data_IF_069469298972
#
_entry.id   IF_069469298972
#
_cell.length_a   1.000
_cell.length_b   1.000
_cell.length_c   1.000
_cell.angle_alpha   90.00
_cell.angle_beta   90.00
_cell.angle_gamma   90.00
#
_symmetry.space_group_name_H-M   'P 1'
#
loop_
_entity.id
_entity.type
_entity.pdbx_description
1 polymer ?
#
# COMPACT_ATOMS: atom_id res chain seq x y z
N UNK A 1 18.29 5.17 12.93
CA UNK A 1 18.30 3.88 13.25
C UNK A 1 18.38 3.92 15.11
N UNK A 2 17.09 3.92 15.21
CA UNK A 2 16.05 4.11 16.45
C UNK A 2 14.94 3.36 16.37
N UNK A 3 15.00 2.11 16.76
CA UNK A 3 13.64 1.00 16.43
C UNK A 3 14.21 -0.55 16.22
N UNK A 4 15.57 -0.99 16.76
CA UNK A 4 15.79 -2.55 17.18
C UNK A 4 15.67 -2.81 18.56
N UNK A 5 14.41 -3.30 18.93
CA UNK A 5 14.04 -3.79 19.85
C UNK A 5 14.07 -5.23 19.41
N UNK A 6 15.60 -6.04 19.61
CA UNK A 6 15.44 -7.44 19.67
C UNK A 6 15.62 -7.83 20.61
N UNK A 7 14.38 -8.93 21.25
CA UNK A 7 14.27 -9.71 22.19
C UNK A 7 15.04 -11.00 22.10
N UNK A 8 15.91 -11.11 22.49
CA UNK A 8 16.99 -12.91 21.81
C UNK A 8 16.63 -13.67 23.19
N UNK A 9 15.66 -14.59 22.80
CA UNK A 9 15.56 -15.86 23.33
C UNK A 9 16.27 -16.90 22.71
N UNK A 10 17.46 -17.34 23.39
CA UNK A 10 18.28 -18.42 23.14
C UNK A 10 18.15 -19.70 22.26
N UNK A 11 17.71 -19.63 20.84
CA UNK A 11 17.39 -20.39 19.51
C UNK A 11 16.61 -20.13 18.91
N UNK A 12 15.29 -18.98 19.17
CA UNK A 12 15.16 -18.09 17.77
C UNK A 12 15.05 -16.59 18.10
N UNK A 13 15.73 -16.14 17.31
CA UNK A 13 16.01 -14.45 16.76
C UNK A 13 15.07 -14.02 16.39
N UNK A 14 13.89 -13.55 17.18
CA UNK A 14 12.58 -13.01 16.64
C UNK A 14 13.21 -11.27 16.17
N UNK A 15 14.14 -10.84 15.37
CA UNK A 15 14.58 -10.14 14.57
C UNK A 15 12.77 -9.20 13.85
N UNK A 16 12.31 -8.64 15.03
CA UNK A 16 11.21 -7.95 14.29
C UNK A 16 11.73 -6.81 13.50
N UNK A 17 11.52 -6.63 12.03
CA UNK A 17 12.37 -5.47 11.21
C UNK A 17 11.55 -4.54 11.43
N UNK A 18 12.35 -3.22 11.11
CA UNK A 18 11.60 -2.04 11.41
C UNK A 18 10.04 -1.39 11.05
N UNK A 19 9.60 -2.36 10.42
CA UNK A 19 8.31 -1.89 9.78
C UNK A 19 7.49 -2.67 10.92
N UNK A 20 7.77 -4.32 11.84
CA UNK A 20 6.88 -4.55 12.59
C UNK A 20 7.09 -4.01 14.20
N UNK A 21 7.86 -3.54 14.41
CA UNK A 21 8.76 -2.88 15.45
C UNK A 21 7.53 -0.90 15.54
N UNK A 22 7.26 -0.55 14.32
CA UNK A 22 6.67 0.41 14.17
C UNK A 22 5.19 0.34 14.19
N UNK A 23 4.84 -0.82 13.37
CA UNK A 23 3.44 -1.09 13.35
C UNK A 23 3.20 -1.38 14.91
N UNK A 24 3.96 -2.54 15.90
CA UNK A 24 3.46 -2.47 17.28
C UNK A 24 3.42 -1.59 18.18
N UNK A 25 4.53 -0.39 18.21
CA UNK A 25 4.73 0.78 18.93
C UNK A 25 3.46 1.67 18.49
N UNK A 26 3.13 1.64 17.36
CA UNK A 26 1.89 2.26 16.82
C UNK A 26 0.55 1.51 17.37
N UNK A 27 0.21 0.54 17.21
CA UNK A 27 -1.19 0.37 17.73
C UNK A 27 -1.15 -0.18 19.25
N UNK A 28 0.19 -0.05 19.84
CA UNK A 28 0.10 0.40 21.44
C UNK A 28 0.29 2.00 21.80
N UNK A 29 0.91 2.35 21.26
CA UNK A 29 -0.07 3.88 21.43
C UNK A 29 -1.76 4.13 21.49
N UNK A 30 -2.00 3.83 20.07
CA UNK A 30 -3.48 3.97 19.37
C UNK A 30 -4.24 3.44 21.09
N UNK A 31 -4.10 2.06 21.11
CA UNK A 31 -4.65 1.28 22.48
C UNK A 31 -4.51 2.46 23.66
N UNK A 32 -3.49 2.54 23.79
CA UNK A 32 -3.06 3.80 25.10
C UNK A 32 -3.56 4.69 25.05
N UNK A 33 -3.69 5.90 24.16
CA UNK A 33 -4.95 6.54 23.37
C UNK A 33 -6.55 6.24 23.78
N UNK A 34 -6.27 4.88 23.05
CA UNK A 34 -8.19 4.51 22.95
C UNK A 34 -8.63 4.35 24.76
N UNK A 35 -7.73 4.14 25.34
CA UNK A 35 -7.74 3.65 26.95
C UNK A 35 -7.93 4.72 27.67
N UNK A 36 -7.45 5.69 27.66
CA UNK A 36 -7.15 6.96 28.32
C UNK A 36 -6.78 8.01 27.99
N UNK A 37 -8.29 8.94 27.43
CA UNK A 37 -7.86 10.18 26.49
C UNK A 37 -7.42 11.62 26.85
N UNK A 38 -6.77 11.29 28.01
CA UNK A 38 -6.13 12.45 29.07
C UNK A 38 -4.51 12.61 28.66
N UNK A 39 -3.45 11.55 28.02
CA UNK A 39 -2.46 11.09 28.26
C UNK A 39 -2.52 11.02 25.93
N UNK A 40 -1.98 11.97 25.53
CA UNK A 40 -1.57 12.39 24.25
C UNK A 40 -2.62 12.79 23.31
N UNK A 41 -3.60 13.89 23.75
CA UNK A 41 -4.25 14.53 23.00
C UNK A 41 -3.30 15.48 21.70
N UNK A 42 -2.97 14.92 20.80
CA UNK A 42 -2.55 15.42 19.47
C UNK A 42 -3.94 16.40 18.85
N UNK A 43 -3.77 17.56 18.57
CA UNK A 43 -4.50 18.22 17.58
C UNK A 43 -4.71 17.81 16.58
N UNK A 44 -5.99 17.32 16.24
CA UNK A 44 -6.05 16.94 14.59
C UNK A 44 -5.63 17.27 13.27
N UNK A 45 -5.53 18.82 13.64
CA UNK A 45 -4.62 19.82 12.97
C UNK A 45 -3.02 18.77 12.51
N UNK A 46 -2.29 19.02 13.96
CA UNK A 46 -0.67 18.22 13.70
C UNK A 46 -0.88 17.25 13.43
N UNK A 47 -1.98 16.23 13.56
CA UNK A 47 -1.87 14.66 12.82
C UNK A 47 -1.93 14.72 11.91
N UNK A 48 -3.42 15.33 10.79
CA UNK A 48 -2.69 15.67 9.73
C UNK A 48 -1.96 16.52 8.49
N UNK A 49 -1.36 17.17 9.24
CA UNK A 49 0.00 17.41 9.31
C UNK A 49 1.24 16.83 8.84
N UNK A 50 1.07 15.78 10.09
CA UNK A 50 2.10 14.63 10.07
C UNK A 50 2.01 13.78 8.77
N UNK A 51 0.92 13.25 9.01
CA UNK A 51 0.33 12.57 7.82
C UNK A 51 0.63 12.95 6.21
N UNK A 52 0.27 14.20 6.04
CA UNK A 52 0.33 14.95 4.99
C UNK A 52 2.24 14.85 4.59
N UNK A 53 2.49 15.25 5.26
CA UNK A 53 4.36 15.47 5.14
C UNK A 53 5.35 13.95 5.29
N UNK A 54 4.36 13.21 6.13
CA UNK A 54 4.92 11.69 5.64
C UNK A 54 4.61 11.07 4.47
N UNK A 55 4.06 11.37 3.97
CA UNK A 55 3.05 10.85 2.47
C UNK A 55 3.72 12.00 1.45
N UNK A 56 4.35 12.74 1.98
CA UNK A 56 5.07 13.75 1.06
C UNK A 56 6.32 12.83 0.28
N UNK A 57 6.86 13.13 1.76
CA UNK A 57 8.54 12.74 1.84
C UNK A 57 8.76 11.33 1.14
N UNK A 58 7.48 10.41 1.87
CA UNK A 58 7.60 8.86 1.31
C UNK A 58 7.94 8.90 -0.60
N UNK A 59 6.39 10.06 -0.63
CA UNK A 59 6.69 9.87 -2.62
C UNK A 59 7.39 10.49 -2.98
N UNK A 60 8.10 11.45 -2.76
CA UNK A 60 9.38 12.08 -2.96
C UNK A 60 10.84 11.09 -2.83
N UNK A 61 10.98 10.37 -2.18
CA UNK A 61 11.96 9.06 -1.80
C UNK A 61 11.45 8.17 -3.15
N UNK A 62 10.60 7.23 -2.86
CA UNK A 62 10.31 6.68 -3.96
C UNK A 62 10.17 7.01 -5.61
N UNK A 63 9.99 8.40 -5.46
CA UNK A 63 10.19 9.31 -6.65
C UNK A 63 11.30 9.08 -7.29
N UNK A 64 12.13 9.68 -6.59
CA UNK A 64 13.67 9.70 -6.54
C UNK A 64 14.44 8.27 -6.70
N UNK A 65 13.72 7.33 -5.86
CA UNK A 65 14.35 6.05 -6.08
C UNK A 65 13.95 5.49 -7.13
N UNK A 66 12.71 5.14 -7.80
CA UNK A 66 12.24 5.24 -9.32
C UNK A 66 13.02 5.79 -10.33
N UNK A 67 13.12 7.30 -10.25
CA UNK A 67 13.63 8.19 -11.08
C UNK A 67 15.12 7.56 -11.60
N UNK A 68 15.80 7.11 -10.15
CA UNK A 68 17.39 7.05 -10.74
C UNK A 68 17.58 5.70 -11.81
N UNK A 69 16.76 4.88 -11.68
CA UNK A 69 16.83 3.79 -12.47
C UNK A 69 16.66 4.12 -14.08
N UNK A 70 16.17 5.45 -14.44
CA UNK A 70 15.40 5.88 -15.47
C UNK A 70 16.61 5.81 -16.79
N UNK A 71 17.96 6.23 -16.01
CA UNK A 71 19.13 6.59 -17.07
C UNK A 71 19.75 5.07 -17.43
N UNK A 72 19.81 4.07 -16.90
CA UNK A 72 19.76 2.71 -17.15
C UNK A 72 18.91 2.03 -18.06
N UNK A 73 17.49 2.51 -17.97
CA UNK A 73 16.33 1.69 -18.93
C UNK A 73 16.32 2.39 -20.23
N UNK A 74 16.46 3.67 -20.36
CA UNK A 74 16.01 4.69 -21.63
C UNK A 74 17.06 3.73 -23.22
N UNK A 75 18.03 3.12 -22.91
CA UNK A 75 18.91 3.83 -23.75
C UNK A 75 18.40 2.91 -25.09
N UNK A 76 17.99 1.61 -25.17
CA UNK A 76 17.47 0.87 -26.19
C UNK A 76 16.35 0.39 -26.30
N UNK A 77 15.24 -0.15 -25.08
CA UNK A 77 14.22 -0.67 -24.83
C UNK A 77 13.61 0.08 -24.09
N UNK A 78 13.77 1.17 -23.54
CA UNK A 78 13.39 2.59 -22.21
C UNK A 78 12.12 2.75 -22.97
N UNK A 79 11.83 3.50 -24.10
CA UNK A 79 10.58 3.61 -24.61
C UNK A 79 9.21 3.12 -24.88
N UNK A 80 9.53 1.67 -25.34
CA UNK A 80 8.82 0.56 -25.07
C UNK A 80 8.18 -0.25 -23.51
N UNK A 81 9.29 -0.16 -22.66
CA UNK A 81 9.20 -0.02 -21.06
C UNK A 81 8.14 0.73 -20.48
N UNK A 82 8.26 1.92 -20.70
CA UNK A 82 7.46 3.43 -20.56
C UNK A 82 5.88 2.69 -20.95
N UNK A 83 5.91 2.64 -22.11
CA UNK A 83 4.49 2.55 -23.21
C UNK A 83 4.03 1.30 -22.40
N UNK A 84 4.91 0.08 -21.77
CA UNK A 84 4.02 -1.62 -22.00
C UNK A 84 3.66 -0.83 -20.41
N UNK A 85 4.10 -0.43 -19.17
CA UNK A 85 4.30 -0.30 -18.14
C UNK A 85 3.18 0.57 -17.56
N UNK A 86 3.25 1.41 -18.62
CA UNK A 86 1.94 2.85 -18.51
C UNK A 86 0.49 1.85 -19.01
N UNK A 87 0.62 1.33 -20.12
CA UNK A 87 -0.46 0.17 -19.98
C UNK A 87 -0.83 -0.58 -19.14
N UNK A 88 0.13 -1.56 -19.27
CA UNK A 88 -0.11 -2.36 -17.83
C UNK A 88 -0.11 -1.76 -16.32
N UNK A 89 -0.39 -0.49 -16.19
CA UNK A 89 -1.06 0.08 -15.24
C UNK A 89 -2.19 0.99 -15.30
N UNK A 90 -2.64 1.38 -16.73
CA UNK A 90 -3.99 2.07 -17.09
C UNK A 90 -4.93 1.05 -17.16
N UNK A 91 -4.52 0.02 -18.41
CA UNK A 91 -5.63 -0.72 -18.96
C UNK A 91 -6.09 -1.36 -17.43
N UNK A 92 -5.63 -1.86 -16.53
CA UNK A 92 -6.32 -2.83 -15.56
C UNK A 92 -7.21 -2.19 -14.45
N UNK A 93 -6.72 -0.71 -14.59
CA UNK A 93 -7.71 -0.14 -13.92
C UNK A 93 -8.94 0.64 -14.51
N UNK A 94 -8.94 0.92 -15.90
CA UNK A 94 -9.77 1.49 -16.51
C UNK A 94 -10.80 0.42 -16.99
N UNK A 95 -10.40 -0.66 -16.85
CA UNK A 95 -11.74 -2.23 -17.07
C UNK A 95 -11.93 -2.33 -15.79
N UNK A 96 -11.50 -2.16 -14.46
CA UNK A 96 -11.69 -2.67 -13.76
C UNK A 96 -13.13 -1.79 -12.72
N UNK A 97 -12.54 -0.66 -13.28
CA UNK A 97 -13.51 0.23 -13.03
C UNK A 97 -14.68 0.94 -13.79
N UNK A 98 -14.51 0.57 -15.39
CA UNK A 98 -15.43 0.41 -16.48
C UNK A 98 -16.82 -1.00 -15.83
N UNK A 99 -15.78 -1.93 -15.25
CA UNK A 99 -16.92 -3.49 -15.31
C UNK A 99 -17.00 -2.87 -13.64
N UNK A 100 -16.55 -2.48 -12.32
CA UNK A 100 -17.40 -2.02 -11.02
C UNK A 100 -18.54 -1.18 -11.30
N UNK A 101 -18.41 -0.14 -12.31
CA UNK A 101 -19.41 0.80 -12.24
C UNK A 101 -20.51 0.86 -13.07
N UNK A 102 -20.32 -0.27 -14.47
CA UNK A 102 -21.44 -0.61 -15.19
C UNK A 102 -22.23 -1.88 -15.36
N UNK A 103 -21.47 -3.34 -15.02
CA UNK A 103 -21.95 -4.28 -14.55
C UNK A 103 -22.13 -4.44 -13.20
N UNK A 104 -21.34 -4.46 -12.03
CA UNK A 104 -21.73 -4.58 -10.75
C UNK A 104 -22.60 -3.38 -10.22
N UNK A 105 -22.99 -2.09 -10.81
CA UNK A 105 -23.64 -0.79 -10.16
C UNK A 105 -23.00 -0.71 -8.71
N UNK A 106 -21.95 -0.76 -8.56
CA UNK A 106 -21.61 -0.71 -6.82
C UNK A 106 -21.25 0.61 -7.15
N UNK A 107 -21.83 1.38 -5.35
CA UNK A 107 -21.26 2.99 -5.08
C UNK A 107 -20.07 2.93 -5.16
N UNK A 108 -19.97 4.23 -5.81
CA UNK A 108 -18.87 5.01 -6.42
C UNK A 108 -17.58 4.90 -4.99
N UNK A 109 -17.79 5.03 -4.07
CA UNK A 109 -17.33 5.15 -3.10
C UNK A 109 -16.23 3.67 -2.65
N UNK A 110 -17.03 2.48 -2.65
CA UNK A 110 -16.79 0.93 -2.24
C UNK A 110 -15.92 0.57 -3.64
N UNK A 111 -16.17 1.27 -4.81
CA UNK A 111 -15.44 0.55 -5.95
C UNK A 111 -13.86 1.69 -6.20
N UNK A 112 -14.03 2.82 -5.64
CA UNK A 112 -12.87 3.22 -5.15
C UNK A 112 -11.94 2.80 -4.25
N UNK A 113 -12.39 2.00 -2.68
CA UNK A 113 -11.61 1.93 -1.97
C UNK A 113 -11.22 0.14 -2.41
N UNK A 114 -12.27 -0.51 -3.28
CA UNK A 114 -11.78 -1.92 -3.89
C UNK A 114 -10.35 -1.79 -4.84
N UNK A 115 -10.55 -0.73 -5.59
CA UNK A 115 -9.68 -0.70 -6.65
C UNK A 115 -8.21 -0.27 -5.67
N UNK A 116 -8.27 0.95 -4.81
CA UNK A 116 -6.92 1.05 -4.08
C UNK A 116 -6.95 -0.45 -3.56
N UNK A 117 -7.30 -1.12 -2.77
CA UNK A 117 -7.09 -2.48 -2.55
C UNK A 117 -6.35 -3.67 -3.17
N UNK A 118 -6.82 -3.58 -4.49
CA UNK A 118 -6.14 -4.24 -5.32
C UNK A 118 -5.03 -3.86 -5.85
N UNK A 119 -4.95 -2.83 -6.01
CA UNK A 119 -3.26 -2.30 -6.51
C UNK A 119 -2.52 -1.52 -4.83
N UNK A 120 -2.94 -2.08 -4.08
CA UNK A 120 -2.32 -2.66 -2.77
C UNK A 120 -1.63 -0.67 -2.33
N UNK A 121 -2.60 -0.16 -2.68
CA UNK A 121 -2.34 1.27 -2.39
C UNK A 121 -3.18 1.92 -1.25
N UNK A 122 -2.12 1.77 -0.05
CA UNK A 122 -2.56 2.42 1.30
C UNK A 122 -2.80 3.45 1.56
N UNK A 123 -1.75 4.67 0.80
CA UNK A 123 -2.34 5.84 1.28
C UNK A 123 -3.29 6.57 0.08
N UNK A 124 -3.78 6.02 -0.94
CA UNK A 124 -4.50 6.68 -1.86
C UNK A 124 -5.67 5.95 -1.57
N UNK A 125 -5.94 4.93 -0.33
CA UNK A 125 -6.73 4.84 0.50
C UNK A 125 -7.25 6.17 1.10
N UNK A 126 -6.64 6.09 1.98
CA UNK A 126 -6.53 7.43 3.24
C UNK A 126 -7.17 8.40 2.54
N UNK A 127 -6.59 8.95 1.23
CA UNK A 127 -7.14 10.46 1.08
C UNK A 127 -8.42 9.84 0.58
N UNK A 128 -9.03 9.05 -0.18
CA UNK A 128 -9.94 8.67 -1.24
C UNK A 128 -11.49 8.53 0.43
N UNK A 129 -11.09 7.95 1.53
CA UNK A 129 -11.46 7.85 2.83
C UNK A 129 -11.84 9.21 3.35
N UNK A 130 -10.95 9.59 3.50
CA UNK A 130 -10.95 11.43 4.22
C UNK A 130 -11.80 12.30 3.12
N UNK A 131 -11.75 12.15 1.87
CA UNK A 131 -12.50 12.83 0.53
C UNK A 131 -13.94 12.20 0.68
N UNK A 132 -14.26 10.98 0.92
CA UNK A 132 -15.94 10.41 1.11
C UNK A 132 -16.52 10.61 1.88
N UNK A 133 -15.40 11.05 3.60
CA UNK A 133 -15.97 11.50 5.11
C UNK A 133 -16.88 9.70 5.28
N UNK A 134 -16.11 8.80 5.26
CA UNK A 134 -17.11 7.15 5.55
C UNK A 134 -16.41 6.29 5.19
N UNK A 135 -16.78 5.59 5.77
CA UNK A 135 -16.00 4.17 6.04
C UNK A 135 -16.29 3.16 4.87
N UNK A 136 -17.49 3.63 3.80
CA UNK A 136 -17.57 2.76 2.84
C UNK A 136 -16.45 1.90 2.39
N UNK A 137 -15.21 3.09 2.00
CA UNK A 137 -14.38 2.50 1.09
C UNK A 137 -13.58 1.23 1.89
N UNK A 138 -13.00 1.39 3.04
CA UNK A 138 -12.44 1.23 3.89
C UNK A 138 -13.33 -0.61 3.97
N UNK A 139 -14.45 -0.72 3.51
CA UNK A 139 -15.03 -1.86 3.64
C UNK A 139 -14.47 -2.32 2.19
N UNK A 140 -14.23 -1.86 1.22
CA UNK A 140 -14.07 -2.22 -0.13
C UNK A 140 -12.74 -2.79 -0.06
N UNK A 141 -11.78 -1.99 0.72
CA UNK A 141 -10.37 -2.28 0.61
C UNK A 141 -9.80 -3.33 1.05
N UNK A 142 -10.57 -3.93 2.66
CA UNK A 142 -9.95 -5.01 3.29
C UNK A 142 -9.98 -6.29 2.18
N UNK A 143 -11.70 -6.61 1.94
CA UNK A 143 -11.84 -7.69 1.25
C UNK A 143 -11.13 -7.65 0.35
N UNK A 144 -10.72 -6.86 -0.74
CA UNK A 144 -9.48 -6.81 -2.01
C UNK A 144 -8.28 -6.98 -1.94
N UNK A 145 -7.82 -6.39 -0.46
CA UNK A 145 -6.25 -6.63 -0.16
C UNK A 145 -5.99 -7.46 0.00
N UNK A 146 -6.87 -8.07 1.00
CA UNK A 146 -6.17 -9.77 1.33
C UNK A 146 -6.29 -10.70 0.02
N UNK A 147 -7.36 -10.83 -1.12
CA UNK A 147 -7.50 -11.40 -2.16
C UNK A 147 -6.59 -11.25 -3.06
N UNK A 148 -5.64 -9.70 -2.92
CA UNK A 148 -4.90 -9.52 -4.09
C UNK A 148 -3.58 -10.26 -3.65
N UNK A 149 -3.25 -10.32 -2.02
CA UNK A 149 -2.21 -11.21 -1.63
C UNK A 149 -2.14 -12.22 -1.92
N UNK A 150 -3.34 -13.21 -1.79
CA UNK A 150 -3.27 -14.12 -1.83
C UNK A 150 -3.20 -14.43 -3.45
N UNK A 151 -3.63 -13.96 -4.55
CA UNK A 151 -3.58 -13.89 -5.78
C UNK A 151 -1.96 -13.86 -6.21
N UNK A 152 -1.46 -12.61 -5.58
CA UNK A 152 -0.02 -12.36 -5.44
C UNK A 152 1.07 -13.48 -5.38
N UNK A 153 1.12 -14.10 -4.23
CA UNK A 153 1.40 -14.81 -3.79
C UNK A 153 1.12 -16.52 -4.48
N UNK A 154 0.38 -16.57 -4.78
CA UNK A 154 -0.05 -17.88 -5.42
C UNK A 154 0.77 -17.30 -7.04
N UNK A 155 0.45 -16.63 -7.57
CA UNK A 155 0.86 -15.93 -9.11
C UNK A 155 2.21 -15.98 -8.94
N UNK A 156 3.11 -15.79 -8.00
CA UNK A 156 4.32 -15.63 -7.64
C UNK A 156 4.80 -16.97 -7.90
N UNK A 157 4.30 -17.94 -7.56
CA UNK A 157 4.57 -18.96 -6.75
C UNK A 157 4.80 -20.32 -8.55
N UNK A 158 3.26 -19.61 -9.44
CA UNK A 158 3.07 -20.19 -10.43
C UNK A 158 4.23 -19.66 -11.50
N UNK A 159 4.43 -18.54 -11.72
CA UNK A 159 5.76 -17.99 -12.13
C UNK A 159 6.69 -18.35 -12.18
N UNK A 160 7.22 -18.64 -11.05
CA UNK A 160 8.28 -19.22 -10.21
C UNK A 160 8.90 -20.65 -10.51
N UNK A 161 7.72 -21.78 -10.62
CA UNK A 161 7.36 -23.01 -11.19
C UNK A 161 7.78 -23.07 -12.09
N UNK A 162 7.02 -21.92 -13.53
CA UNK A 162 6.97 -22.22 -14.79
C UNK A 162 8.01 -21.46 -15.40
N UNK A 163 8.84 -20.72 -14.85
CA UNK A 163 10.33 -20.13 -15.21
C UNK A 163 11.06 -20.96 -15.42
N UNK A 164 11.36 -22.14 -14.78
CA UNK A 164 12.73 -23.04 -15.00
C UNK A 164 12.28 -23.85 -16.38
N UNK A 165 10.74 -23.93 -16.49
CA UNK A 165 10.58 -24.87 -17.85
C UNK A 165 10.36 -23.75 -19.00
N UNK A 166 11.31 -22.61 -19.46
CA UNK A 166 11.63 -21.85 -20.46
C UNK A 166 12.86 -21.71 -21.15
N UNK A 167 13.70 -21.92 -19.91
CA UNK A 167 15.16 -22.13 -20.14
C UNK A 167 15.69 -23.46 -20.64
#
# INVERSE_FOLDING_TARGET
MIGMITFQFSTFSFGMGNAAGLLFAGIMLGFMRANHPTFGYIPQGALSMVKEFGLMVFMAGVGLSAGSGINNGLGAIGGQMLIAGLIVSLVPVVICFLFGAYVLRMNRALLFGAMMGARTCAPAMEIISDTARSNIPALGYAGTYAIANVLLTLAGTIIVMVWPGLG
#
